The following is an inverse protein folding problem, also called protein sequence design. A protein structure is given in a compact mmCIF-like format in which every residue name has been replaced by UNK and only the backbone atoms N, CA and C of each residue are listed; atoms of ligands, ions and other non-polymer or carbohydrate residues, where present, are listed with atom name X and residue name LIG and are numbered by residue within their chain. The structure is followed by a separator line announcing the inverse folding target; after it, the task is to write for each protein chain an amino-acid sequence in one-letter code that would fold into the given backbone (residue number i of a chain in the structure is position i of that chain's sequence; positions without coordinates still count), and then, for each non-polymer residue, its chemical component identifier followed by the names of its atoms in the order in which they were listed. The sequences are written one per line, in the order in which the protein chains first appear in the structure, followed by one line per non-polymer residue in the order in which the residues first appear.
data_IF_131567662770
#
_entry.id   IF_131567662770
#
_cell.length_a   1.000
_cell.length_b   1.000
_cell.length_c   1.000
_cell.angle_alpha   90.00
_cell.angle_beta   90.00
_cell.angle_gamma   90.00
#
_symmetry.space_group_name_H-M   'P 1'
#
loop_
_entity.id
_entity.type
_entity.pdbx_description
1 polymer ?
#
# COMPACT_ATOMS: atom_id res chain seq x y z
N UNK A 1 -40.00 -9.92 -1.96
CA UNK A 1 -40.40 -10.06 -0.54
C UNK A 1 -39.74 -9.13 0.20
N UNK A 2 -40.72 -7.74 0.46
CA UNK A 2 -39.84 -6.81 1.16
C UNK A 2 -39.59 -7.19 2.44
N UNK A 3 -39.50 -6.27 3.66
CA UNK A 3 -38.43 -5.01 3.37
C UNK A 3 -37.17 -4.72 4.52
N UNK A 4 -36.03 -4.38 5.06
CA UNK A 4 -35.80 -2.79 4.48
C UNK A 4 -34.15 -2.96 3.85
N UNK A 5 -33.61 -1.59 3.13
CA UNK A 5 -33.91 -0.24 2.99
C UNK A 5 -33.57 0.26 3.89
N UNK A 6 -31.83 1.29 3.88
CA UNK A 6 -31.85 2.67 3.99
C UNK A 6 -31.35 3.17 5.22
N UNK A 7 -30.28 3.69 6.13
CA UNK A 7 -30.34 5.04 5.24
C UNK A 7 -28.91 5.58 5.56
N UNK A 8 -28.72 7.12 4.71
CA UNK A 8 -27.80 8.05 4.80
C UNK A 8 -27.69 8.94 6.26
N UNK A 9 -26.45 9.53 6.28
CA UNK A 9 -26.59 11.02 7.51
C UNK A 9 -27.43 11.10 8.42
N UNK A 10 -27.20 10.19 9.59
CA UNK A 10 -27.41 10.56 11.18
C UNK A 10 -27.21 9.00 12.06
N UNK A 11 -26.26 9.40 13.19
CA UNK A 11 -26.46 8.48 14.40
C UNK A 11 -26.70 7.02 14.48
N UNK A 12 -25.19 6.34 14.66
CA UNK A 12 -25.34 5.36 15.38
C UNK A 12 -25.93 4.45 15.63
N UNK A 13 -25.23 3.10 14.85
CA UNK A 13 -25.31 1.64 15.33
C UNK A 13 -23.61 1.15 14.94
N UNK A 14 -23.33 0.86 16.20
CA UNK A 14 -21.82 -0.20 16.03
C UNK A 14 -20.79 -0.52 14.80
N UNK A 15 -19.98 0.27 14.85
CA UNK A 15 -18.84 -0.23 13.79
C UNK A 15 -17.53 0.03 14.64
N UNK A 16 -16.70 -0.87 14.41
CA UNK A 16 -15.46 -0.44 15.11
C UNK A 16 -14.16 -0.76 14.23
N UNK A 17 -12.51 -0.68 14.45
CA UNK A 17 -11.54 -0.07 13.98
C UNK A 17 -10.64 -0.88 13.60
N UNK A 18 -9.75 -1.51 12.80
CA UNK A 18 -8.61 -1.80 13.04
C UNK A 18 -7.35 -1.75 12.39
N UNK A 19 -6.20 -1.92 12.70
CA UNK A 19 -5.28 -0.77 12.31
C UNK A 19 -3.94 -1.59 11.54
N UNK A 20 -3.38 -1.12 10.73
CA UNK A 20 -2.38 -1.14 9.84
C UNK A 20 -0.89 -0.80 10.22
N UNK A 21 0.04 -1.69 9.58
CA UNK A 21 1.76 -1.26 9.28
C UNK A 21 2.07 -1.83 7.89
N UNK A 22 2.48 -1.23 6.72
CA UNK A 22 3.04 -1.40 5.52
C UNK A 22 4.56 -1.62 5.61
N UNK A 23 5.31 -3.02 4.77
CA UNK A 23 5.24 -3.84 3.86
C UNK A 23 5.90 -4.00 3.35
N UNK A 24 6.45 -5.55 4.08
CA UNK A 24 7.97 -5.94 3.31
C UNK A 24 8.98 -5.67 4.30
N UNK A 25 9.09 -7.31 5.32
CA UNK A 25 9.94 -7.19 6.55
C UNK A 25 10.03 -5.76 7.19
N UNK A 26 9.10 -5.19 6.53
CA UNK A 26 9.34 -3.61 7.41
C UNK A 26 8.73 -3.55 8.93
N UNK A 27 9.84 -3.70 10.18
CA UNK A 27 9.28 -3.25 11.32
C UNK A 27 9.49 -1.85 11.63
N UNK A 28 7.88 -1.83 11.86
CA UNK A 28 8.13 -0.19 11.86
C UNK A 28 8.27 -0.26 13.82
N UNK A 29 8.16 1.30 14.16
CA UNK A 29 9.38 1.88 15.39
C UNK A 29 8.65 2.44 16.11
N UNK A 30 7.89 2.33 17.10
CA UNK A 30 7.39 2.98 18.13
C UNK A 30 8.74 3.88 19.23
N UNK A 31 8.59 4.99 19.33
CA UNK A 31 9.27 6.07 19.98
C UNK A 31 9.49 6.70 21.21
N UNK A 32 9.35 6.22 22.43
CA UNK A 32 9.00 6.02 23.78
C UNK A 32 9.59 7.51 24.46
N UNK A 33 9.18 8.07 25.09
CA UNK A 33 9.37 9.31 25.50
C UNK A 33 9.81 9.35 27.57
N UNK A 34 9.18 8.51 27.23
CA UNK A 34 10.13 8.11 29.02
C UNK A 34 11.51 7.70 28.99
N UNK A 35 11.94 7.66 30.41
CA UNK A 35 13.66 7.56 30.61
C UNK A 35 13.08 6.03 32.01
N UNK A 36 13.89 4.94 30.85
CA UNK A 36 13.62 3.62 31.86
C UNK A 36 15.12 3.39 31.78
N UNK A 37 15.27 1.89 33.06
CA UNK A 37 16.04 1.31 32.68
C UNK A 37 16.18 0.15 31.27
N UNK A 38 17.52 -0.43 30.68
CA UNK A 38 17.03 -1.38 29.59
C UNK A 38 16.19 -2.62 29.76
N UNK A 39 16.03 -3.21 31.28
CA UNK A 39 15.09 -4.15 31.65
C UNK A 39 13.83 -3.82 31.79
N UNK A 40 13.24 -2.02 32.14
CA UNK A 40 12.09 -1.71 32.20
C UNK A 40 11.71 -1.72 30.72
N UNK A 41 12.62 -0.91 30.04
CA UNK A 41 12.29 -0.54 28.82
C UNK A 41 11.76 -1.84 27.74
N UNK A 42 12.50 -2.95 28.15
CA UNK A 42 12.49 -4.37 26.87
C UNK A 42 10.98 -4.99 27.73
N UNK A 43 11.03 -4.75 29.16
CA UNK A 43 9.32 -5.23 29.99
C UNK A 43 7.84 -4.21 28.83
N UNK A 44 8.26 -2.90 29.24
CA UNK A 44 7.38 -2.32 28.77
C UNK A 44 7.46 -2.76 27.70
N UNK A 45 8.19 -3.01 26.29
CA UNK A 45 8.26 -3.35 24.70
C UNK A 45 7.57 -4.62 24.70
N UNK A 46 7.84 -5.80 25.46
CA UNK A 46 7.12 -6.63 25.28
C UNK A 46 5.73 -6.77 26.43
N UNK A 47 5.35 -6.05 27.07
CA UNK A 47 4.26 -5.89 27.34
C UNK A 47 2.76 -5.12 26.52
N UNK A 48 3.28 -3.74 25.78
CA UNK A 48 2.78 -2.79 24.80
C UNK A 48 2.88 -3.10 23.60
N UNK A 49 4.37 -3.51 22.80
CA UNK A 49 4.80 -3.97 21.80
C UNK A 49 4.87 -4.91 21.05
N UNK A 50 6.11 -5.59 20.48
CA UNK A 50 6.92 -6.74 20.62
C UNK A 50 8.15 -7.08 21.74
N UNK A 51 9.13 -6.20 21.28
CA UNK A 51 10.07 -6.22 22.41
C UNK A 51 11.19 -4.62 21.65
N UNK A 52 12.31 -4.33 22.44
CA UNK A 52 13.51 -3.04 22.42
C UNK A 52 13.59 -3.76 20.23
N UNK A 53 13.71 -2.10 19.76
CA UNK A 53 14.12 -2.19 18.85
C UNK A 53 15.40 -2.68 18.25
N UNK A 54 15.16 -3.94 17.40
CA UNK A 54 15.95 -4.68 16.57
C UNK A 54 16.10 -4.43 15.12
N UNK A 55 17.83 -3.92 14.79
CA UNK A 55 18.13 -3.36 13.67
C UNK A 55 18.97 -4.99 13.02
N UNK A 56 18.58 -5.15 11.71
CA UNK A 56 18.91 -5.55 10.67
C UNK A 56 19.79 -5.66 9.18
N UNK A 57 19.39 -4.43 8.90
CA UNK A 57 19.57 -3.94 7.78
C UNK A 57 19.81 -2.17 7.63
N UNK A 58 20.42 -1.46 6.64
CA UNK A 58 20.32 -0.34 6.75
C UNK A 58 19.01 0.65 6.29
N UNK A 59 18.16 0.22 6.15
CA UNK A 59 16.88 0.62 6.01
C UNK A 59 16.02 0.59 7.48
N UNK A 60 16.30 -0.54 8.33
CA UNK A 60 15.63 -0.41 9.49
C UNK A 60 16.24 0.95 10.30
N UNK A 61 17.86 1.16 10.14
CA UNK A 61 18.35 1.96 10.99
C UNK A 61 17.57 3.76 10.10
N UNK A 62 17.66 3.76 9.24
CA UNK A 62 16.99 5.02 8.48
C UNK A 62 15.42 5.03 9.22
N UNK A 63 15.03 4.12 9.38
CA UNK A 63 13.79 4.53 10.12
C UNK A 63 13.67 4.82 11.80
N UNK A 64 14.78 4.36 12.39
CA UNK A 64 15.03 4.84 13.56
C UNK A 64 15.79 6.32 13.83
N UNK A 65 16.19 7.01 12.90
CA UNK A 65 16.78 8.18 12.78
C UNK A 65 15.80 9.13 13.02
N UNK A 66 16.17 9.32 13.77
CA UNK A 66 14.69 10.91 14.58
C UNK A 66 15.25 11.94 15.34
N UNK A 67 16.20 12.36 14.44
CA UNK A 67 16.86 13.40 15.51
C UNK A 67 16.11 14.51 16.69
N UNK A 68 14.81 14.37 16.33
CA UNK A 68 13.76 15.81 17.07
C UNK A 68 13.45 15.08 18.33
N UNK A 69 12.94 13.61 18.13
CA UNK A 69 12.82 12.67 19.64
C UNK A 69 14.17 12.54 20.43
N UNK A 70 15.21 12.24 19.84
CA UNK A 70 15.98 11.64 20.59
C UNK A 70 17.51 11.95 20.79
N UNK A 71 17.91 13.71 21.31
CA UNK A 71 18.81 14.18 21.52
C UNK A 71 19.55 13.75 22.32
N UNK A 72 19.21 12.96 23.32
CA UNK A 72 19.62 12.13 24.21
C UNK A 72 20.04 11.06 23.78
N UNK A 73 19.75 10.29 22.85
CA UNK A 73 19.47 8.69 22.48
C UNK A 73 18.54 7.96 22.95
N UNK A 74 18.72 6.72 22.76
CA UNK A 74 18.05 5.74 23.65
C UNK A 74 18.12 4.69 23.10
N UNK A 75 17.77 3.79 24.08
CA UNK A 75 17.99 2.07 24.09
C UNK A 75 17.54 1.68 22.69
N UNK A 76 18.07 0.42 22.08
CA UNK A 76 17.37 -0.41 21.20
C UNK A 76 18.24 -1.97 21.92
N UNK A 77 17.42 -3.13 21.16
CA UNK A 77 17.20 -4.31 21.48
C UNK A 77 18.80 -5.28 22.02
N UNK A 78 20.12 -4.76 21.94
CA UNK A 78 21.44 -4.87 21.38
C UNK A 78 21.39 -5.35 23.21
N UNK A 79 22.47 -6.42 23.36
CA UNK A 79 22.91 -6.84 24.62
C UNK A 79 24.07 -6.96 24.51
N UNK A 80 25.07 -7.60 25.93
CA UNK A 80 26.38 -8.06 26.05
C UNK A 80 26.04 -9.42 24.83
N UNK A 81 27.33 -10.21 24.65
CA UNK A 81 27.15 -11.53 23.31
C UNK A 81 26.91 -10.72 21.94
N UNK A 82 26.49 -9.37 22.02
CA UNK A 82 25.97 -9.06 20.57
C UNK A 82 24.34 -10.07 20.33
N UNK A 83 23.70 -9.97 21.24
CA UNK A 83 22.61 -10.87 21.13
C UNK A 83 21.21 -9.67 21.19
N UNK A 84 20.38 -9.71 20.14
CA UNK A 84 19.44 -8.90 19.97
C UNK A 84 18.64 -9.64 21.16
N UNK A 85 17.14 -8.68 21.74
CA UNK A 85 16.37 -9.02 22.98
C UNK A 85 15.34 -10.18 22.36
N UNK A 86 15.06 -9.86 21.04
CA UNK A 86 14.23 -10.78 20.15
C UNK A 86 14.76 -12.19 19.91
N UNK A 87 13.98 -12.94 20.37
CA UNK A 87 15.16 -14.26 19.54
C UNK A 87 15.42 -14.30 18.38
N UNK A 88 16.13 -15.38 17.92
CA UNK A 88 16.29 -15.92 16.57
C UNK A 88 16.45 -14.58 15.13
N UNK A 89 16.98 -13.72 15.52
CA UNK A 89 17.54 -12.67 15.10
C UNK A 89 19.33 -12.76 15.21
N UNK A 90 19.73 -12.64 13.89
CA UNK A 90 20.98 -12.77 13.94
C UNK A 90 21.70 -11.57 14.32
N UNK A 91 22.85 -11.53 14.06
CA UNK A 91 23.73 -10.05 14.04
C UNK A 91 24.42 -9.73 12.89
N UNK A 92 24.35 -9.21 12.22
CA UNK A 92 25.36 -8.74 10.83
C UNK A 92 25.91 -8.00 10.85
N UNK A 93 25.58 -6.20 11.29
CA UNK A 93 25.83 -5.22 10.77
C UNK A 93 26.23 -4.63 12.35
N UNK A 94 27.13 -3.69 12.15
CA UNK A 94 27.53 -2.87 13.50
C UNK A 94 27.73 -1.19 13.04
N UNK A 95 27.44 -0.67 13.99
CA UNK A 95 27.31 0.97 13.01
C UNK A 95 27.82 1.94 15.04
N UNK A 96 28.85 0.89 15.53
CA UNK A 96 29.68 1.57 16.63
C UNK A 96 30.21 2.81 16.73
N UNK A 97 29.67 3.55 17.72
CA UNK A 97 30.87 5.03 17.44
C UNK A 97 32.48 4.82 17.86
N UNK A 98 33.24 5.55 17.39
CA UNK A 98 34.70 5.93 17.36
C UNK A 98 35.33 5.92 18.82
N UNK A 99 36.08 4.23 18.87
CA UNK A 99 36.52 3.80 20.46
C UNK A 99 35.11 2.81 21.05
N UNK A 100 34.18 2.78 20.11
CA UNK A 100 33.05 1.84 20.80
C UNK A 100 33.12 0.59 20.41
N UNK A 101 32.99 -0.68 21.27
CA UNK A 101 31.93 -0.75 22.22
C UNK A 101 33.36 -0.89 23.55
N UNK A 102 33.75 -0.13 24.13
CA UNK A 102 34.66 0.14 24.73
C UNK A 102 34.18 -0.63 26.29
N UNK A 103 32.92 -1.07 27.02
CA UNK A 103 32.86 -1.70 27.91
C UNK A 103 33.58 -1.32 29.31
N UNK A 104 33.14 -0.11 29.73
CA UNK A 104 33.41 0.59 30.71
C UNK A 104 32.90 0.05 32.07
N UNK A 105 34.43 -0.04 33.01
CA UNK A 105 34.07 -0.56 34.05
C UNK A 105 33.86 -2.02 34.56
N UNK A 106 33.33 -2.67 33.19
CA UNK A 106 32.90 -3.84 32.76
C UNK A 106 32.00 -3.89 32.76
N UNK A 107 30.90 -3.05 33.41
CA UNK A 107 29.45 -2.51 33.34
C UNK A 107 28.00 -2.27 32.10
N UNK A 108 29.02 -1.97 30.82
CA UNK A 108 28.43 -1.22 29.79
C UNK A 108 27.84 -3.07 29.06
N UNK A 109 27.07 -2.81 29.21
CA UNK A 109 25.82 -4.34 28.80
C UNK A 109 24.75 -4.32 27.59
N UNK A 110 24.56 -2.95 27.44
CA UNK A 110 23.57 -2.58 26.88
C UNK A 110 23.57 -1.56 26.03
N UNK A 111 22.75 -1.72 24.81
CA UNK A 111 23.30 -0.72 23.53
C UNK A 111 21.71 0.12 22.98
N UNK A 112 22.31 1.60 23.02
CA UNK A 112 21.79 2.63 22.90
C UNK A 112 22.63 3.06 21.33
N UNK A 113 21.51 4.23 20.58
CA UNK A 113 21.57 4.77 19.47
C UNK A 113 21.61 6.21 19.54
N UNK A 114 22.13 6.53 19.02
CA UNK A 114 21.78 8.54 18.43
C UNK A 114 22.47 8.80 17.00
N UNK A 115 21.49 9.22 16.47
CA UNK A 115 22.22 9.64 15.14
C UNK A 115 22.74 8.71 13.85
N UNK A 116 22.47 7.57 13.79
CA UNK A 116 22.62 6.40 13.22
C UNK A 116 24.16 5.50 13.93
N UNK A 117 24.62 5.88 14.93
CA UNK A 117 25.68 5.60 15.54
C UNK A 117 25.04 4.99 17.17
N UNK A 118 25.90 3.87 17.24
CA UNK A 118 25.46 2.83 19.11
C UNK A 118 26.81 3.11 19.65
N UNK A 119 26.37 3.03 20.88
CA UNK A 119 27.25 3.21 22.05
C UNK A 119 26.72 2.32 23.41
N UNK A 120 27.52 0.76 23.74
CA UNK A 120 27.63 0.57 25.05
C UNK A 120 27.14 1.36 26.12
N UNK A 121 26.51 0.78 27.69
CA UNK A 121 26.32 2.06 28.39
C UNK A 121 25.89 0.98 29.76
N UNK A 122 26.05 1.59 30.78
CA UNK A 122 25.26 0.82 32.20
C UNK A 122 23.80 0.32 31.80
N UNK A 123 23.28 -0.92 31.82
CA UNK A 123 21.85 -1.55 31.50
C UNK A 123 20.67 -0.45 32.64
N UNK A 124 21.54 -0.23 33.65
CA UNK A 124 20.61 0.59 35.14
C UNK A 124 20.94 2.32 34.72
N UNK A 125 21.02 2.56 33.84
CA UNK A 125 20.67 3.90 33.01
C UNK A 125 19.71 4.27 32.59
N UNK A 126 18.88 5.73 33.40
CA UNK A 126 17.49 5.53 32.56
C UNK A 126 17.72 6.29 31.40
N UNK A 127 17.29 5.85 30.49
CA UNK A 127 16.90 6.16 29.09
C UNK A 127 15.97 6.55 28.27
N UNK A 128 15.33 7.10 27.18
CA UNK A 128 14.04 7.12 26.39
C UNK A 128 14.99 5.61 25.52
N UNK A 129 13.59 5.06 24.66
CA UNK A 129 13.83 3.71 24.19
C UNK A 129 12.82 3.28 22.97
N UNK A 130 13.40 2.88 22.04
CA UNK A 130 12.68 1.90 21.38
C UNK A 130 12.05 0.83 20.91
N UNK A 131 10.21 0.81 21.03
CA UNK A 131 9.98 -0.58 21.07
C UNK A 131 9.99 -0.90 19.26
N UNK A 132 10.19 -2.14 18.95
CA UNK A 132 9.90 -2.70 17.71
C UNK A 132 8.07 -3.24 18.08
N UNK A 133 7.45 -3.07 16.60
CA UNK A 133 6.48 -3.32 16.22
C UNK A 133 6.55 -4.82 15.34
N UNK A 134 6.35 -5.74 16.30
CA UNK A 134 5.90 -7.16 15.26
C UNK A 134 4.51 -6.72 14.35
N UNK A 135 5.10 -7.41 13.19
CA UNK A 135 3.50 -8.10 12.35
C UNK A 135 2.83 -9.00 13.16
N UNK A 136 1.38 -8.38 13.85
CA UNK A 136 0.89 -9.22 14.67
C UNK A 136 0.28 -8.43 15.79
N UNK A 137 0.25 -7.25 16.37
CA UNK A 137 -0.54 -6.57 17.07
C UNK A 137 -0.78 -5.18 16.56
N UNK A 138 -1.31 -5.10 15.60
CA UNK A 138 -2.83 -4.53 14.92
C UNK A 138 -3.82 -4.73 16.34
N UNK A 139 -4.45 -3.73 17.03
CA UNK A 139 -5.28 -3.89 18.25
C UNK A 139 -6.51 -3.76 17.53
N UNK A 140 -7.22 -4.91 17.33
CA UNK A 140 -9.08 -4.99 17.48
C UNK A 140 -9.81 -3.78 18.54
N UNK A 141 -9.82 -2.95 18.17
CA UNK A 141 -10.55 -1.39 19.25
C UNK A 141 -11.81 -1.63 18.69
N UNK A 142 -12.64 -2.22 19.97
CA UNK A 142 -13.90 -2.61 20.04
C UNK A 142 -14.51 -1.25 21.07
N UNK A 143 -14.66 -0.25 20.29
CA UNK A 143 -15.38 0.60 20.53
C UNK A 143 -15.96 1.64 19.18
N UNK A 144 -17.38 2.20 19.57
CA UNK A 144 -17.90 2.62 18.27
C UNK A 144 -17.44 4.00 17.98
N UNK A 145 -17.16 4.14 16.40
CA UNK A 145 -16.38 5.22 15.96
C UNK A 145 -16.62 5.49 14.31
N UNK A 146 -16.83 6.71 13.90
CA UNK A 146 -17.05 6.84 12.00
C UNK A 146 -15.79 6.33 11.52
N UNK A 147 -15.61 5.86 10.05
CA UNK A 147 -14.36 6.22 9.49
C UNK A 147 -12.98 6.72 9.33
N UNK A 148 -13.38 8.46 9.51
CA UNK A 148 -12.75 9.13 9.66
C UNK A 148 -11.99 9.20 11.34
N UNK A 149 -12.63 8.78 12.35
CA UNK A 149 -12.96 9.13 13.76
C UNK A 149 -11.37 8.18 14.14
N UNK A 150 -12.05 6.27 13.31
CA UNK A 150 -11.20 5.28 13.18
C UNK A 150 -9.88 5.32 12.76
N UNK A 151 -9.74 6.25 11.81
CA UNK A 151 -8.28 6.38 10.95
C UNK A 151 -7.54 7.31 11.69
N UNK A 152 -8.46 8.29 12.40
CA UNK A 152 -7.39 9.27 13.17
C UNK A 152 -7.22 8.53 14.72
N UNK A 153 -8.10 7.78 14.69
CA UNK A 153 -7.41 6.97 16.51
C UNK A 153 -6.58 6.38 15.81
N UNK A 154 -6.22 4.98 14.83
CA UNK A 154 -5.30 4.67 13.95
C UNK A 154 -3.98 5.40 13.98
N UNK A 155 -4.09 6.36 13.36
CA UNK A 155 -2.92 7.56 13.48
C UNK A 155 -2.51 8.26 14.29
N UNK A 156 -3.11 8.02 15.50
CA UNK A 156 -2.18 9.02 17.05
C UNK A 156 -2.26 7.90 17.90
N UNK A 157 -1.95 6.23 17.41
CA UNK A 157 -1.70 4.74 18.60
C UNK A 157 -1.23 3.94 17.52
N UNK A 158 -1.03 4.07 16.57
CA UNK A 158 -0.38 2.76 15.09
C UNK A 158 -0.16 3.61 14.05
N UNK A 159 0.15 3.24 13.31
CA UNK A 159 0.25 3.58 11.75
C UNK A 159 -0.88 3.76 10.86
N UNK A 160 -1.99 3.14 10.67
CA UNK A 160 -2.88 3.44 9.67
C UNK A 160 -3.99 2.34 9.94
N UNK A 161 -5.24 2.84 9.29
CA UNK A 161 -5.94 1.50 9.12
C UNK A 161 -5.99 0.27 8.58
N UNK A 162 -6.05 -1.32 8.54
CA UNK A 162 -5.32 -2.06 7.68
C UNK A 162 -5.78 -2.36 6.40
N UNK A 163 -4.42 -2.53 5.75
CA UNK A 163 -4.31 -2.12 4.26
C UNK A 163 -3.65 -3.79 3.95
N UNK A 164 -4.63 -3.90 2.44
CA UNK A 164 -4.06 -5.11 1.69
C UNK A 164 -4.09 -6.59 2.64
N UNK A 165 -3.73 -7.86 1.24
CA UNK A 165 -4.37 -9.25 1.22
C UNK A 165 -3.26 -10.06 2.77
N UNK A 166 -2.09 -9.31 3.40
CA UNK A 166 -0.83 -9.82 4.12
C UNK A 166 -1.96 -9.70 5.35
N UNK A 167 -2.62 -8.28 5.77
CA UNK A 167 -2.88 -7.96 7.19
C UNK A 167 -4.20 -8.37 7.29
N UNK A 168 -4.73 -8.71 6.15
CA UNK A 168 -6.42 -9.30 6.28
C UNK A 168 -6.18 -10.42 6.60
N UNK A 169 -5.48 -11.20 6.03
CA UNK A 169 -5.04 -12.71 6.44
C UNK A 169 -4.04 -13.28 7.65
N UNK A 170 -3.48 -11.96 8.55
CA UNK A 170 -2.78 -11.75 9.32
C UNK A 170 -4.40 -12.06 10.45
N UNK A 171 -4.78 -10.72 10.59
CA UNK A 171 -6.15 -10.84 11.12
C UNK A 171 -7.20 -11.92 11.32
N UNK A 172 -7.41 -12.44 9.91
CA UNK A 172 -8.53 -13.89 10.06
C UNK A 172 -7.80 -14.63 10.70
N UNK A 173 -6.14 -14.84 10.99
CA UNK A 173 -5.95 -16.07 11.36
C UNK A 173 -5.83 -15.75 12.81
N UNK A 174 -5.79 -14.58 13.26
CA UNK A 174 -5.84 -13.89 14.88
C UNK A 174 -7.59 -13.92 15.50
N UNK A 175 -8.44 -14.17 14.31
CA UNK A 175 -9.93 -13.67 15.14
C UNK A 175 -10.41 -14.62 14.07
N UNK A 176 -10.60 -16.17 13.97
CA UNK A 176 -11.11 -17.33 13.64
C UNK A 176 -12.29 -17.08 13.08
N UNK A 177 -12.80 -16.74 14.09
CA UNK A 177 -14.59 -16.12 13.79
C UNK A 177 -14.58 -15.55 12.65
N UNK A 178 -13.53 -14.36 12.16
CA UNK A 178 -14.21 -13.58 10.59
C UNK A 178 -13.40 -14.57 9.70
N UNK A 179 -12.92 -15.37 10.01
CA UNK A 179 -12.13 -16.63 8.76
C UNK A 179 -13.58 -17.40 8.15
N UNK A 180 -14.03 -17.54 8.94
CA UNK A 180 -15.50 -18.68 9.12
C UNK A 180 -17.24 -18.18 9.90
N UNK A 181 -17.85 -17.41 9.20
CA UNK A 181 -18.79 -17.14 9.02
C UNK A 181 -19.79 -18.17 8.91
N UNK A 182 -20.37 -18.93 10.01
CA UNK A 182 -21.47 -20.13 9.63
C UNK A 182 -22.78 -19.39 9.18
N UNK A 183 -23.69 -20.25 8.68
CA UNK A 183 -24.99 -20.07 8.45
C UNK A 183 -26.44 -20.05 9.87
N UNK A 184 -26.70 -19.17 9.79
CA UNK A 184 -27.95 -19.03 10.35
C UNK A 184 -28.24 -19.42 12.08
N UNK A 185 -26.68 -20.32 12.73
CA UNK A 185 -27.10 -20.65 14.01
C UNK A 185 -26.42 -20.05 14.80
N UNK A 186 -24.95 -19.21 14.16
CA UNK A 186 -24.50 -18.27 14.76
C UNK A 186 -23.86 -16.72 13.75
N UNK A 187 -24.10 -16.05 14.21
CA UNK A 187 -24.12 -14.68 13.23
C UNK A 187 -22.42 -14.47 13.32
N UNK A 188 -22.10 -13.30 12.20
CA UNK A 188 -20.67 -13.44 11.90
C UNK A 188 -20.32 -11.87 12.65
N UNK A 189 -19.20 -11.56 13.43
CA UNK A 189 -18.97 -10.72 14.34
C UNK A 189 -19.13 -9.55 13.66
N UNK A 190 -19.65 -8.49 14.49
CA UNK A 190 -19.72 -6.91 13.57
C UNK A 190 -18.74 -6.02 12.99
N UNK A 191 -18.78 -5.63 11.95
CA UNK A 191 -18.11 -5.50 10.79
C UNK A 191 -17.07 -4.16 10.99
N UNK A 192 -15.79 -4.61 10.49
CA UNK A 192 -14.85 -3.78 11.01
C UNK A 192 -14.37 -2.95 9.81
N UNK A 193 -13.97 -1.62 10.46
CA UNK A 193 -12.80 -0.38 9.78
C UNK A 193 -11.76 -0.95 9.42
N UNK A 194 -11.04 -1.05 7.94
CA UNK A 194 -10.23 -1.08 7.35
C UNK A 194 -9.84 0.00 6.67
N UNK A 195 -8.66 0.24 5.82
CA UNK A 195 -8.20 1.37 5.31
C UNK A 195 -8.59 1.79 3.62
N UNK A 196 -9.80 0.78 3.76
CA UNK A 196 -10.04 1.14 1.97
C UNK A 196 -11.02 2.53 2.42
N UNK A 197 -10.46 3.37 1.54
CA UNK A 197 -11.15 4.37 1.65
C UNK A 197 -11.22 5.34 0.22
N UNK A 198 -12.23 5.54 0.06
CA UNK A 198 -12.92 6.75 -1.02
C UNK A 198 -13.69 8.24 -1.18
N UNK A 199 -12.53 9.14 -1.72
CA UNK A 199 -12.98 10.81 -2.07
C UNK A 199 -13.15 10.76 -3.31
N UNK A 200 -12.69 9.57 -4.35
CA UNK A 200 -12.93 9.77 -5.60
C UNK A 200 -13.10 8.10 -6.70
N UNK A 201 -11.26 7.75 -6.26
CA UNK A 201 -10.86 6.95 -6.46
C UNK A 201 -11.01 5.78 -5.25
N UNK A 202 -10.63 4.09 -4.88
CA UNK A 202 -10.37 3.45 -3.93
C UNK A 202 -9.06 3.88 -3.69
N UNK A 203 -8.52 3.90 -2.87
CA UNK A 203 -7.29 4.16 -2.41
C UNK A 203 -7.37 3.46 -0.89
N UNK A 204 -6.22 3.17 -0.09
CA UNK A 204 -5.63 2.76 1.01
C UNK A 204 -5.06 3.82 1.80
N UNK A 205 -5.32 3.89 3.01
CA UNK A 205 -5.51 5.08 4.01
C UNK A 205 -3.39 5.19 4.07
N UNK A 206 -3.05 4.64 4.46
CA UNK A 206 -1.78 4.46 4.41
C UNK A 206 -0.48 4.85 3.11
N UNK A 207 -1.56 4.97 2.08
CA UNK A 207 -0.99 5.43 0.78
C UNK A 207 -0.62 4.09 -0.03
N UNK A 208 -0.66 2.56 0.55
CA UNK A 208 -0.59 1.66 0.03
C UNK A 208 -1.14 1.46 -1.69
N UNK A 209 -0.53 0.81 -2.24
CA UNK A 209 -0.98 0.58 -3.77
C UNK A 209 -1.36 -0.66 -4.05
N UNK A 210 -1.93 -1.50 -3.16
CA UNK A 210 -2.58 -2.88 -3.55
C UNK A 210 -3.50 -2.43 -3.98
N UNK A 211 -3.74 -3.69 -5.30
CA UNK A 211 -5.15 -3.40 -6.43
C UNK A 211 -5.91 -4.35 -5.65
N UNK A 212 -5.52 -5.39 -4.99
CA UNK A 212 -6.49 -6.73 -4.69
C UNK A 212 -7.56 -6.20 -3.36
N UNK A 213 -8.81 -6.61 -3.99
CA UNK A 213 -10.25 -6.35 -3.49
C UNK A 213 -10.92 -7.33 -2.95
N UNK A 214 -11.00 -8.22 -2.22
CA UNK A 214 -12.00 -9.38 -1.91
C UNK A 214 -12.89 -8.82 -1.23
N UNK A 215 -14.02 -8.18 -1.69
CA UNK A 215 -15.45 -8.14 -1.61
C UNK A 215 -16.47 -9.01 -1.63
N UNK A 216 -17.04 -8.80 -0.51
CA UNK A 216 -18.34 -9.95 -0.03
C UNK A 216 -18.85 -10.36 -1.47
N UNK A 217 -19.98 -11.21 -1.56
CA UNK A 217 -20.93 -11.30 -2.65
C UNK A 217 -21.67 -10.42 -2.93
N UNK A 218 -20.80 -9.56 -3.68
CA UNK A 218 -22.23 -8.35 -4.46
C UNK A 218 -21.76 -6.83 -3.35
N UNK A 219 -20.84 -7.00 -2.82
CA UNK A 219 -19.89 -5.76 -2.84
C UNK A 219 -18.80 -5.18 -3.81
N UNK A 220 -18.58 -4.01 -3.70
CA UNK A 220 -19.36 -2.89 -3.03
C UNK A 220 -20.02 -2.26 -3.72
N UNK A 221 -21.02 -2.36 -2.82
CA UNK A 221 -22.66 -1.53 -3.23
C UNK A 221 -22.22 -0.38 -3.91
N UNK A 222 -21.63 0.34 -3.83
CA UNK A 222 -21.42 1.78 -4.93
C UNK A 222 -20.77 1.19 -6.15
N UNK A 223 -20.96 -0.11 -6.79
CA UNK A 223 -20.28 -0.09 -8.12
C UNK A 223 -20.45 1.06 -9.36
N UNK A 224 -19.99 1.96 -9.19
CA UNK A 224 -19.47 2.42 -10.13
C UNK A 224 -18.83 1.13 -11.25
N UNK A 225 -19.86 1.20 -12.11
CA UNK A 225 -19.25 -0.19 -13.10
C UNK A 225 -18.04 0.22 -13.99
N UNK A 226 -16.67 0.11 -13.78
CA UNK A 226 -15.61 0.12 -14.69
C UNK A 226 -16.21 1.00 -15.97
N UNK A 227 -16.48 -0.02 -16.70
CA UNK A 227 -17.51 0.26 -18.06
C UNK A 227 -17.77 2.26 -17.69
N UNK A 228 -18.53 2.71 -16.77
CA UNK A 228 -18.67 4.02 -17.04
C UNK A 228 -17.93 4.78 -16.53
N UNK A 229 -16.88 4.44 -15.84
CA UNK A 229 -15.67 4.94 -15.96
C UNK A 229 -14.90 5.09 -17.55
N UNK A 230 -14.91 4.85 -18.44
CA UNK A 230 -14.28 4.68 -19.97
C UNK A 230 -15.73 4.92 -20.72
N UNK A 231 -14.39 5.90 -21.56
CA UNK A 231 -15.81 6.37 -22.26
C UNK A 231 -15.06 6.20 -23.66
N UNK A 232 -15.81 5.61 -24.97
CA UNK A 232 -15.25 5.96 -26.54
C UNK A 232 -15.67 6.84 -27.01
N UNK A 233 -15.09 7.61 -27.20
CA UNK A 233 -14.98 9.10 -28.37
C UNK A 233 -15.22 8.67 -29.59
N UNK A 234 -16.63 9.07 -30.24
CA UNK A 234 -16.63 8.52 -31.95
C UNK A 234 -16.03 9.61 -33.07
N UNK A 235 -15.23 10.37 -32.19
CA UNK A 235 -14.28 11.31 -33.45
C UNK A 235 -13.03 10.55 -33.82
N UNK A 236 -12.85 10.82 -35.05
CA UNK A 236 -11.42 10.18 -35.93
C UNK A 236 -10.34 10.99 -35.57
N UNK A 237 -9.53 10.84 -34.90
CA UNK A 237 -8.44 11.85 -34.38
C UNK A 237 -7.23 11.48 -34.68
N UNK A 238 -5.75 11.93 -35.02
CA UNK A 238 -4.79 11.54 -34.95
C UNK A 238 -4.26 11.32 -32.78
N UNK A 239 -3.44 10.47 -32.73
CA UNK A 239 -3.20 10.16 -31.57
C UNK A 239 -2.89 11.13 -30.42
N UNK A 240 -2.22 12.08 -30.94
CA UNK A 240 -1.89 13.21 -30.27
C UNK A 240 -3.06 14.16 -29.87
N UNK A 241 -3.65 14.39 -30.83
CA UNK A 241 -5.08 14.83 -31.05
C UNK A 241 -6.43 14.58 -30.10
N UNK A 242 -6.34 13.20 -29.85
CA UNK A 242 -6.68 12.19 -28.98
C UNK A 242 -6.73 12.44 -27.46
N UNK A 243 -5.05 12.61 -27.25
CA UNK A 243 -4.34 12.62 -26.29
C UNK A 243 -4.77 13.85 -25.27
N UNK A 244 -4.88 15.10 -25.57
CA UNK A 244 -5.03 16.26 -25.38
C UNK A 244 -6.94 16.47 -25.22
N UNK A 245 -7.70 15.73 -26.48
CA UNK A 245 -9.27 15.44 -26.01
C UNK A 245 -9.43 15.12 -24.87
N UNK A 246 -8.82 13.81 -24.71
CA UNK A 246 -9.46 13.32 -23.47
C UNK A 246 -8.45 14.01 -21.89
N UNK A 247 -7.46 15.04 -22.33
CA UNK A 247 -7.09 15.79 -21.32
C UNK A 247 -8.07 17.01 -20.76
N UNK A 248 -8.33 17.83 -21.96
CA UNK A 248 -9.53 18.43 -21.71
C UNK A 248 -11.03 18.49 -21.32
N UNK A 249 -11.28 17.34 -21.68
CA UNK A 249 -13.13 16.84 -21.35
C UNK A 249 -12.78 15.55 -20.28
N UNK A 250 -11.98 15.21 -20.08
CA UNK A 250 -12.21 13.89 -19.05
C UNK A 250 -10.79 13.81 -18.43
N UNK A 251 -10.48 12.24 -17.92
CA UNK A 251 -9.30 12.34 -17.44
C UNK A 251 -8.15 12.08 -18.39
N UNK A 252 -7.60 11.41 -19.51
CA UNK A 252 -6.78 11.07 -20.06
C UNK A 252 -7.04 9.94 -21.10
N UNK A 253 -6.34 9.03 -22.50
CA UNK A 253 -6.60 8.09 -23.04
C UNK A 253 -6.51 6.86 -22.07
N UNK A 254 -6.92 6.05 -22.62
CA UNK A 254 -7.05 4.66 -21.34
C UNK A 254 -6.36 4.01 -21.53
N UNK A 255 -5.62 3.27 -20.15
CA UNK A 255 -4.51 2.64 -19.58
C UNK A 255 -5.04 1.43 -19.36
N UNK A 256 -4.19 -0.03 -19.45
CA UNK A 256 -4.45 -1.06 -19.29
C UNK A 256 -3.49 -2.13 -18.58
N UNK A 257 -3.59 -2.14 -17.27
CA UNK A 257 -2.62 -2.58 -16.34
C UNK A 257 -2.41 -3.86 -16.34
N UNK A 258 -3.97 -4.63 -16.64
CA UNK A 258 -4.45 -5.53 -16.08
C UNK A 258 -5.33 -6.35 -17.08
N UNK A 259 -5.74 -7.87 -17.28
CA UNK A 259 -6.59 -8.48 -17.91
C UNK A 259 -7.78 -8.12 -17.58
N UNK A 260 -8.31 -7.41 -16.33
CA UNK A 260 -9.79 -7.20 -16.24
C UNK A 260 -10.07 -5.79 -16.87
N UNK A 261 -9.19 -4.85 -16.92
CA UNK A 261 -9.03 -3.43 -17.70
C UNK A 261 -9.35 -4.21 -19.63
N UNK A 262 -8.43 -4.89 -19.59
CA UNK A 262 -8.47 -5.30 -21.21
C UNK A 262 -9.92 -5.56 -21.43
N UNK A 263 -10.35 -6.82 -20.52
CA UNK A 263 -12.06 -7.29 -20.83
C UNK A 263 -12.90 -6.01 -20.82
N UNK A 264 -12.82 -4.74 -20.38
CA UNK A 264 -13.80 -3.52 -20.19
C UNK A 264 -13.50 -2.86 -21.57
N UNK A 265 -12.23 -2.37 -21.93
CA UNK A 265 -12.17 -1.83 -22.97
C UNK A 265 -12.00 -2.55 -24.01
N UNK A 266 -12.32 -3.17 -24.02
CA UNK A 266 -12.24 -4.10 -25.42
C UNK A 266 -13.87 -4.03 -25.97
N UNK A 267 -14.92 -4.41 -24.62
CA UNK A 267 -15.70 -4.27 -25.25
C UNK A 267 -16.79 -2.97 -24.90
N UNK A 268 -16.13 -1.77 -24.66
CA UNK A 268 -15.79 -0.63 -25.25
C UNK A 268 -16.01 -0.20 -26.60
N UNK A 269 -14.27 -0.72 -26.92
CA UNK A 269 -14.47 -0.64 -28.08
C UNK A 269 -14.90 -1.42 -29.07
N UNK A 270 -15.55 -2.32 -29.63
CA UNK A 270 -16.88 -3.07 -30.07
C UNK A 270 -17.47 -2.04 -30.45
N UNK A 271 -17.66 -0.84 -29.89
CA UNK A 271 -18.91 0.58 -29.87
C UNK A 271 -18.00 0.95 -31.21
N UNK A 272 -16.97 1.19 -31.49
CA UNK A 272 -16.43 2.32 -32.53
C UNK A 272 -16.79 1.86 -34.10
N UNK A 273 -16.96 3.05 -34.59
CA UNK A 273 -16.36 3.27 -35.99
C UNK A 273 -15.68 2.53 -37.01
N UNK A 274 -14.05 2.98 -36.02
CA UNK A 274 -13.23 2.77 -36.86
C UNK A 274 -12.85 0.92 -36.51
N UNK A 275 -12.13 0.59 -37.61
CA UNK A 275 -11.55 -0.85 -37.18
C UNK A 275 -10.46 -0.94 -36.04
N UNK A 276 -9.83 0.12 -35.82
CA UNK A 276 -8.88 0.14 -34.14
C UNK A 276 -9.14 1.36 -34.07
N UNK A 277 -8.97 1.65 -32.28
CA UNK A 277 -9.30 2.35 -31.37
C UNK A 277 -7.98 2.81 -30.28
N UNK A 278 -7.32 4.44 -30.47
CA UNK A 278 -6.74 4.67 -30.07
C UNK A 278 -6.33 4.27 -28.59
N UNK A 279 -5.63 4.15 -27.69
CA UNK A 279 -4.91 3.78 -26.49
C UNK A 279 -4.12 4.66 -25.73
N UNK A 280 -3.85 4.65 -24.31
CA UNK A 280 -2.99 5.40 -24.08
C UNK A 280 -1.57 5.13 -24.19
N UNK A 281 -1.28 4.29 -25.02
CA UNK A 281 0.31 3.35 -24.90
C UNK A 281 1.34 4.06 -25.99
N UNK A 282 2.38 4.56 -25.81
CA UNK A 282 2.88 5.26 -26.45
C UNK A 282 4.48 4.88 -26.55
N UNK A 283 5.39 4.85 -27.67
CA UNK A 283 6.91 3.92 -27.68
C UNK A 283 7.53 5.29 -27.68
N UNK A 284 8.66 5.14 -27.16
CA UNK A 284 10.13 6.13 -27.03
C UNK A 284 11.07 5.46 -27.59
N UNK A 285 11.62 5.87 -28.89
CA UNK A 285 12.67 5.53 -29.75
C UNK A 285 14.39 6.14 -28.69
N UNK A 286 13.86 7.21 -27.76
CA UNK A 286 15.22 6.89 -27.03
C UNK A 286 15.75 6.53 -25.88
N UNK A 287 14.24 5.12 -25.33
CA UNK A 287 14.98 4.01 -24.68
C UNK A 287 14.56 2.66 -24.71
N UNK A 288 13.95 3.37 -26.34
CA UNK A 288 13.38 1.43 -26.54
C UNK A 288 12.68 0.73 -25.79
N UNK A 289 11.41 2.03 -25.48
CA UNK A 289 10.26 0.92 -24.53
C UNK A 289 8.82 1.53 -25.02
N UNK A 290 7.21 0.70 -24.34
CA UNK A 290 6.29 1.34 -24.41
C UNK A 290 5.93 1.77 -22.99
N UNK A 291 5.33 2.83 -22.88
CA UNK A 291 4.80 3.03 -21.84
C UNK A 291 2.92 4.01 -21.74
N UNK A 292 2.41 4.02 -20.36
CA UNK A 292 1.27 4.96 -20.45
C UNK A 292 1.17 5.73 -20.44
N UNK A 293 1.23 6.93 -20.67
CA UNK A 293 0.43 8.50 -20.46
C UNK A 293 -0.06 8.69 -19.28
N UNK A 294 -0.68 7.70 -18.46
CA UNK A 294 -1.50 7.79 -17.28
C UNK A 294 -0.29 7.87 -16.22
N UNK A 295 0.97 7.47 -16.52
CA UNK A 295 2.48 7.33 -15.14
C UNK A 295 2.36 5.75 -14.93
N UNK A 296 1.01 5.02 -15.49
CA UNK A 296 1.33 4.08 -15.07
C UNK A 296 2.15 2.57 -16.12
N UNK A 297 2.73 1.62 -14.89
CA UNK A 297 3.62 0.87 -15.66
C UNK A 297 2.85 -0.21 -16.11
N UNK A 298 3.76 -0.16 -17.39
CA UNK A 298 3.31 -1.51 -18.36
C UNK A 298 3.78 -3.09 -18.40
N UNK A 299 3.00 -3.64 -17.01
CA UNK A 299 3.10 -4.55 -15.99
C UNK A 299 2.64 -6.22 -17.26
N UNK A 300 1.45 -5.49 -17.41
CA UNK A 300 0.59 -6.21 -18.67
C UNK A 300 0.44 -5.94 -20.00
N UNK A 301 0.60 -6.49 -21.01
CA UNK A 301 0.70 -6.81 -22.54
C UNK A 301 -0.50 -7.79 -23.03
N UNK A 302 -1.06 -7.27 -23.90
CA UNK A 302 -2.00 -7.96 -24.97
C UNK A 302 -1.52 -8.05 -26.76
N UNK A 303 -0.20 -7.38 -26.60
CA UNK A 303 0.20 -7.65 -28.31
C UNK A 303 -0.45 -8.14 -29.21
N UNK A 304 -0.84 -7.96 -30.30
CA UNK A 304 -0.64 -8.80 -31.25
C UNK A 304 0.43 -9.58 -32.36
N UNK A 305 -0.18 -10.65 -33.36
CA UNK A 305 0.99 -10.76 -33.74
C UNK A 305 2.15 -9.50 -34.70
N UNK A 306 3.21 -9.83 -34.97
CA UNK A 306 4.44 -8.56 -35.03
C UNK A 306 3.73 -8.01 -35.59
N UNK A 307 3.65 -6.69 -36.36
CA UNK A 307 3.36 -5.54 -37.35
C UNK A 307 4.90 -4.95 -37.39
N UNK A 308 5.83 -5.25 -38.82
CA UNK A 308 6.86 -4.78 -39.33
C UNK A 308 6.59 -3.56 -39.34
N UNK A 309 7.52 -2.60 -38.38
CA UNK A 309 7.45 -1.49 -38.35
C UNK A 309 8.20 -0.75 -37.17
N UNK A 310 9.22 0.03 -37.60
CA UNK A 310 10.10 0.39 -36.40
C UNK A 310 10.35 2.28 -36.63
N UNK A 311 9.11 2.52 -36.15
CA UNK A 311 9.26 4.49 -36.54
C UNK A 311 9.23 4.79 -35.38
N UNK A 312 9.32 6.21 -35.21
CA UNK A 312 9.62 6.84 -33.66
C UNK A 312 8.03 7.37 -33.52
N UNK A 313 7.38 7.57 -34.40
CA UNK A 313 5.88 8.14 -34.23
C UNK A 313 4.58 7.20 -34.01
N UNK A 314 5.39 6.53 -33.50
CA UNK A 314 4.42 4.83 -33.18
C UNK A 314 3.68 5.03 -31.57
N UNK A 315 2.28 5.10 -31.46
CA UNK A 315 1.37 4.35 -30.73
C UNK A 315 0.53 3.28 -30.64
N UNK A 316 0.04 2.60 -29.50
CA UNK A 316 -1.05 1.39 -29.25
C UNK A 316 -2.51 1.58 -29.72
N UNK A 317 -3.06 0.88 -30.63
CA UNK A 317 -4.29 0.73 -31.06
C UNK A 317 -5.00 -0.35 -30.55
N UNK A 318 -5.68 -0.97 -30.17
CA UNK A 318 -6.87 -1.90 -29.83
C UNK A 318 -7.18 -2.46 -31.39
N UNK A 319 -7.84 -3.21 -31.26
CA UNK A 319 -8.68 -4.00 -32.68
C UNK A 319 -9.72 -4.22 -31.78
N UNK A 320 -10.57 -3.67 -32.54
CA UNK A 320 -12.21 -3.58 -32.60
C UNK A 320 -12.74 -5.14 -32.66
N UNK A 321 -13.01 -5.78 -33.39
CA UNK A 321 -13.25 -6.64 -34.22
C UNK A 321 -12.73 -8.54 -34.11
N UNK A 322 -11.24 -8.22 -34.24
CA UNK A 322 -10.80 -9.35 -34.01
C UNK A 322 -10.74 -9.82 -32.56
N UNK A 323 -9.42 -10.05 -32.35
CA UNK A 323 -8.43 -10.69 -31.35
C UNK A 323 -8.43 -9.71 -29.86
N UNK A 324 -8.95 -8.53 -30.07
CA UNK A 324 -8.92 -7.51 -29.08
C UNK A 324 -7.09 -7.23 -28.47
N UNK A 325 -6.12 -7.37 -29.54
CA UNK A 325 -4.91 -7.38 -29.14
C UNK A 325 -4.81 -6.30 -29.57
N UNK A 326 -3.77 -5.73 -29.72
CA UNK A 326 -2.70 -4.16 -29.35
C UNK A 326 -1.88 -4.30 -30.84
N UNK A 327 -2.04 -2.96 -31.11
CA UNK A 327 -1.28 -2.90 -32.33
C UNK A 327 -0.47 -1.98 -32.49
N UNK A 328 0.73 -1.84 -33.16
CA UNK A 328 2.05 -0.55 -33.27
C UNK A 328 0.80 -0.15 -34.88
N UNK A 329 0.68 1.24 -34.26
CA UNK A 329 0.39 2.70 -35.09
C UNK A 329 0.98 3.47 -35.66
N UNK A 330 1.39 4.31 -36.51
CA UNK A 330 1.89 5.44 -36.76
C UNK A 330 1.24 6.50 -36.80
N UNK A 331 0.89 7.13 -35.97
CA UNK A 331 0.18 8.37 -35.46
C UNK A 331 -0.68 9.62 -36.64
N UNK A 332 0.22 9.92 -37.23
CA UNK A 332 -0.43 10.75 -38.15
C UNK A 332 -0.26 10.68 -39.44
N UNK A 333 -0.48 8.89 -39.57
CA UNK A 333 -1.10 8.41 -40.53
C UNK A 333 -2.23 7.87 -40.50
N UNK A 334 -3.07 7.96 -39.23
CA UNK A 334 -4.21 6.98 -38.71
C UNK A 334 -5.50 7.77 -38.23
N UNK A 335 -6.36 8.31 -38.25
CA UNK A 335 -7.72 9.08 -37.74
C UNK A 335 -8.32 7.91 -37.03
N UNK A 336 -8.33 7.52 -35.88
CA UNK A 336 -9.23 6.46 -35.61
C UNK A 336 -9.80 7.07 -34.32
N UNK A 337 -11.20 6.27 -33.76
CA UNK A 337 -12.17 6.30 -32.48
C UNK A 337 -10.48 6.26 -31.29
N UNK A 338 -11.04 6.49 -30.50
CA UNK A 338 -10.52 6.57 -29.21
C UNK A 338 -11.12 6.37 -27.77
N UNK A 339 -10.26 6.02 -26.74
CA UNK A 339 -11.34 5.98 -25.70
C UNK A 339 -10.50 6.30 -24.41
N UNK A 340 -11.39 7.32 -23.55
CA UNK A 340 -10.92 7.99 -22.58
C UNK A 340 -11.34 7.73 -21.05
N UNK A 341 -10.28 7.51 -20.44
CA UNK A 341 -10.36 7.40 -19.18
C UNK A 341 -11.30 8.65 -18.84
N UNK A 342 -11.72 8.35 -17.04
CA UNK A 342 -12.38 9.54 -16.41
C UNK A 342 -12.34 9.93 -14.50
#
# INVERSE_FOLDING_TARGET
TTRREYFPSGFSSLLSGQCSSTGGQLYDYHFIGENMTWKEAQEYCRNHHTDLATVSNQTDMHRLHNPAKFQGGAWIGLQREWRWSQPGVEFNESKWSQGEPNNLNNQENCVWMRNDIWNDESCSKPLKFICKLGMGRGGFINSVMTWPEAQSYCRRQYTDLISGVKQLEDFKRQHQDYATCPNNNNPCPDPVWIGLFRDSDWSWSDGNSFSFRSWDNAEPKDKQDPKKLLILIKKNMIWEEALYYCRDHYRDLVSITNQGEQLWVQERAKMASTPYVWLGLRYTCTLDFWFWVTDETVLYTNWGPGQSGDDCNMSGAMDRNGTHQWVKKIDDNHQLNFICSK
#
